data_IF_586260418855
#
_entry.id   IF_586260418855
#
_cell.length_a   1.000
_cell.length_b   1.000
_cell.length_c   1.000
_cell.angle_alpha   90.00
_cell.angle_beta   90.00
_cell.angle_gamma   90.00
#
_symmetry.space_group_name_H-M   'P 1'
#
loop_
_entity.id
_entity.type
_entity.pdbx_description
1 polymer ?
#
# COMPACT_ATOMS: atom_id res chain seq x y z
N UNK A 1 -31.82 22.87 30.87
CA UNK A 1 -30.62 22.35 30.68
C UNK A 1 -30.01 21.49 30.75
N UNK A 2 -30.71 19.98 31.03
CA UNK A 2 -30.11 18.83 30.92
C UNK A 2 -29.95 18.25 29.00
N UNK A 3 -31.30 18.39 28.35
CA UNK A 3 -31.05 18.55 26.95
C UNK A 3 -29.81 18.80 26.14
N UNK A 4 -29.30 19.76 26.63
CA UNK A 4 -27.72 20.59 25.72
C UNK A 4 -26.80 19.21 26.50
N UNK A 5 -26.98 19.02 27.41
CA UNK A 5 -25.75 17.97 27.85
C UNK A 5 -25.41 16.59 27.08
N UNK A 6 -26.64 15.63 26.83
CA UNK A 6 -26.99 15.05 26.00
C UNK A 6 -26.55 15.07 24.37
N UNK A 7 -27.14 15.94 23.67
CA UNK A 7 -26.16 16.62 22.41
C UNK A 7 -24.66 16.65 22.05
N UNK A 8 -24.11 16.92 23.30
CA UNK A 8 -22.80 17.15 23.15
C UNK A 8 -21.84 16.00 23.52
N UNK A 9 -22.93 14.96 24.65
CA UNK A 9 -22.63 13.52 24.75
C UNK A 9 -22.46 12.68 23.54
N UNK A 10 -23.73 12.87 22.60
CA UNK A 10 -23.66 12.27 21.45
C UNK A 10 -23.26 12.69 20.11
N UNK A 11 -22.46 13.82 20.36
CA UNK A 11 -21.58 14.22 19.12
C UNK A 11 -20.39 14.06 19.15
N UNK A 12 -19.76 13.82 20.52
CA UNK A 12 -18.39 13.69 20.88
C UNK A 12 -18.23 11.82 20.58
N UNK A 13 -19.19 11.17 21.25
CA UNK A 13 -18.96 9.70 20.41
C UNK A 13 -19.77 9.41 18.87
N UNK A 14 -19.63 10.36 18.57
CA UNK A 14 -20.21 10.05 16.86
C UNK A 14 -18.65 10.77 16.15
N UNK A 15 -18.02 11.67 16.29
CA UNK A 15 -16.40 11.96 16.30
C UNK A 15 -15.63 10.37 16.66
N UNK A 16 -15.55 10.04 17.48
CA UNK A 16 -14.61 8.41 18.13
C UNK A 16 -15.28 7.37 17.00
N UNK A 17 -15.96 7.20 16.55
CA UNK A 17 -16.57 6.35 15.83
C UNK A 17 -15.95 6.83 13.91
N UNK A 18 -15.46 7.45 13.64
CA UNK A 18 -15.19 8.13 12.11
C UNK A 18 -13.74 7.60 12.25
N UNK A 19 -13.03 8.40 13.45
CA UNK A 19 -11.70 8.00 13.61
C UNK A 19 -11.03 6.70 13.59
N UNK A 20 -12.24 5.58 13.97
CA UNK A 20 -11.86 4.33 14.29
C UNK A 20 -12.15 3.33 12.64
N UNK A 21 -13.03 3.83 11.48
CA UNK A 21 -13.06 3.87 10.91
C UNK A 21 -11.52 3.57 9.36
N UNK A 22 -10.42 4.27 9.79
CA UNK A 22 -9.57 4.31 9.13
C UNK A 22 -8.66 2.62 8.96
N UNK A 23 -8.67 2.22 7.83
CA UNK A 23 -7.95 1.24 8.06
C UNK A 23 -6.33 1.05 7.67
N UNK A 24 -5.54 1.05 8.65
CA UNK A 24 -4.46 1.14 8.76
C UNK A 24 -3.72 0.79 7.07
N UNK A 25 -3.18 1.70 6.10
CA UNK A 25 -2.65 1.34 5.51
C UNK A 25 -1.46 0.90 5.53
N UNK A 26 -1.45 -0.58 5.54
CA UNK A 26 -0.22 -1.56 6.01
C UNK A 26 0.58 -1.77 4.32
N UNK A 27 2.02 -1.87 4.58
CA UNK A 27 2.84 -1.94 3.10
C UNK A 27 2.30 -3.79 3.39
N UNK A 28 1.92 -3.87 2.16
CA UNK A 28 1.24 -5.06 1.82
C UNK A 28 1.75 -5.89 -0.18
N UNK A 29 2.31 -6.73 0.01
CA UNK A 29 2.55 -7.94 -1.35
C UNK A 29 0.84 -7.65 -1.46
N UNK A 30 1.20 -7.21 -2.63
CA UNK A 30 -0.23 -7.63 -3.71
C UNK A 30 0.07 -9.17 -4.57
N UNK A 31 -1.09 -10.07 -3.73
CA UNK A 31 -1.29 -10.62 -4.39
C UNK A 31 -2.10 -11.12 -5.54
N UNK A 32 -1.68 -11.13 -7.04
CA UNK A 32 -2.77 -11.13 -8.14
C UNK A 32 -2.84 -12.20 -8.87
N UNK A 33 -3.98 -12.87 -9.58
CA UNK A 33 -4.58 -14.00 -10.32
C UNK A 33 -5.14 -13.53 -11.32
N UNK A 34 -4.68 -14.14 -12.47
CA UNK A 34 -5.11 -14.09 -13.83
C UNK A 34 -5.05 -15.00 -14.81
N UNK A 35 -6.70 -14.78 -14.96
CA UNK A 35 -6.97 -15.82 -16.38
C UNK A 35 -6.39 -15.54 -17.76
N UNK A 36 -6.40 -16.50 -18.93
CA UNK A 36 -5.62 -16.03 -19.92
C UNK A 36 -6.41 -15.40 -20.60
N UNK A 37 -5.96 -14.10 -21.20
CA UNK A 37 -6.00 -12.91 -21.75
C UNK A 37 -6.73 -11.61 -20.71
N UNK A 38 -6.86 -12.01 -18.90
CA UNK A 38 -6.69 -10.79 -18.04
C UNK A 38 -5.92 -10.17 -18.03
N UNK A 39 -6.74 -8.81 -18.09
CA UNK A 39 -5.82 -7.62 -17.30
C UNK A 39 -5.75 -6.97 -15.47
N UNK A 40 -4.85 -6.81 -14.96
CA UNK A 40 -4.99 -5.75 -13.98
C UNK A 40 -4.63 -4.60 -13.91
N UNK A 41 -4.81 -3.43 -13.72
CA UNK A 41 -4.13 -2.52 -13.44
C UNK A 41 -3.95 -1.97 -12.12
N UNK A 42 -2.46 -1.77 -11.79
CA UNK A 42 -2.33 -1.88 -10.41
C UNK A 42 -1.34 -0.45 -10.38
N UNK A 43 -2.03 0.74 -9.57
CA UNK A 43 -1.14 2.24 -9.39
C UNK A 43 -0.43 1.68 -8.54
N UNK A 44 1.26 2.67 -9.00
CA UNK A 44 2.06 2.68 -8.21
C UNK A 44 2.47 3.71 -8.37
N UNK A 45 3.12 4.32 -6.84
CA UNK A 45 4.39 5.44 -6.53
C UNK A 45 5.87 4.55 -6.69
N UNK A 46 6.64 5.59 -7.15
CA UNK A 46 7.88 5.73 -7.29
C UNK A 46 9.01 6.99 -6.93
N UNK A 47 9.85 6.49 -5.98
CA UNK A 47 11.20 6.74 -5.20
C UNK A 47 12.13 6.56 -6.44
N UNK A 48 13.07 7.83 -6.00
CA UNK A 48 14.29 7.65 -6.44
C UNK A 48 15.34 7.18 -5.22
N UNK A 49 15.97 5.92 -5.97
CA UNK A 49 16.87 5.18 -4.81
C UNK A 49 17.76 6.49 -4.56
N UNK A 50 19.18 6.53 -5.42
CA UNK A 50 20.42 7.31 -6.26
C UNK A 50 20.35 8.86 -6.02
N UNK A 51 20.45 9.40 -4.85
CA UNK A 51 20.62 11.37 -4.54
C UNK A 51 21.47 11.39 -6.01
N UNK A 52 20.87 12.28 -6.14
CA UNK A 52 21.21 13.71 -7.16
C UNK A 52 21.43 12.95 -8.78
N UNK A 53 21.03 11.61 -8.75
CA UNK A 53 20.67 11.27 -10.24
C UNK A 53 18.93 11.37 -10.67
N UNK A 54 19.05 11.99 -12.08
CA UNK A 54 18.18 12.34 -12.83
C UNK A 54 16.93 11.31 -12.76
N UNK A 55 15.51 12.07 -12.29
CA UNK A 55 14.35 10.95 -12.72
C UNK A 55 13.83 10.73 -13.98
N UNK A 56 13.65 9.69 -13.72
CA UNK A 56 13.86 8.82 -15.43
C UNK A 56 12.68 9.10 -16.29
N UNK A 57 12.37 9.73 -17.58
CA UNK A 57 11.67 10.02 -18.67
C UNK A 57 10.84 8.90 -18.73
N UNK A 58 11.37 7.50 -18.53
CA UNK A 58 10.58 6.60 -19.04
C UNK A 58 11.21 5.33 -17.49
N UNK A 59 10.44 4.22 -17.74
CA UNK A 59 11.22 3.01 -16.76
C UNK A 59 10.71 1.69 -17.61
N UNK A 60 11.44 0.79 -17.67
CA UNK A 60 11.15 -0.72 -18.13
C UNK A 60 10.66 -1.60 -17.07
N UNK A 61 10.48 -2.72 -17.28
CA UNK A 61 9.44 -3.49 -16.74
C UNK A 61 10.05 -4.06 -15.15
N UNK A 62 9.10 -4.41 -14.25
CA UNK A 62 9.62 -4.96 -13.08
C UNK A 62 10.79 -5.62 -12.69
N UNK A 63 11.84 -5.55 -11.98
CA UNK A 63 12.61 -6.27 -11.34
C UNK A 63 13.22 -6.79 -10.28
N UNK A 64 13.79 -7.24 -9.55
CA UNK A 64 13.34 -7.61 -8.19
C UNK A 64 13.41 -7.27 -7.43
N UNK A 65 13.05 -7.38 -6.24
CA UNK A 65 12.96 -6.11 -4.90
C UNK A 65 14.44 -5.49 -4.05
N UNK A 66 14.18 -4.51 -3.77
CA UNK A 66 15.15 -3.69 -3.34
C UNK A 66 16.14 -4.76 -2.20
N UNK A 67 16.96 -3.90 -1.82
CA UNK A 67 17.43 -4.88 -0.32
C UNK A 67 16.56 -4.47 0.73
N UNK A 68 16.57 -5.65 1.65
CA UNK A 68 15.99 -5.10 3.06
C UNK A 68 15.78 -4.14 4.11
N UNK A 69 17.26 -3.08 3.78
CA UNK A 69 17.16 -2.04 4.49
C UNK A 69 16.07 -0.78 3.52
N UNK A 70 16.60 -1.20 2.86
CA UNK A 70 15.61 0.09 1.81
C UNK A 70 14.28 -0.05 1.93
N UNK A 71 13.56 -1.59 1.59
CA UNK A 71 12.57 -2.02 1.90
C UNK A 71 11.64 -1.56 4.14
N UNK A 72 12.90 -2.13 4.68
CA UNK A 72 12.35 -1.90 6.05
C UNK A 72 12.34 0.23 6.02
N UNK A 73 12.75 0.84 5.45
CA UNK A 73 12.50 2.36 5.47
C UNK A 73 10.99 2.77 4.82
N UNK A 74 10.84 2.06 3.56
CA UNK A 74 9.87 2.06 2.94
C UNK A 74 8.51 1.28 3.76
N UNK A 75 8.47 0.36 4.72
CA UNK A 75 7.58 -0.11 5.32
C UNK A 75 7.11 1.14 6.16
N UNK A 76 8.42 1.32 7.26
CA UNK A 76 8.39 2.18 8.15
C UNK A 76 7.87 3.88 7.49
N UNK A 77 7.76 4.38 6.48
CA UNK A 77 6.90 5.36 5.62
C UNK A 77 5.65 5.16 5.65
N UNK A 78 5.33 3.75 5.23
CA UNK A 78 3.74 3.38 4.98
C UNK A 78 3.00 3.29 6.25
N UNK A 79 3.86 2.72 7.06
CA UNK A 79 3.04 2.36 8.59
C UNK A 79 3.02 4.14 9.08
N UNK A 80 3.79 4.99 9.33
CA UNK A 80 3.57 6.52 9.51
C UNK A 80 2.85 7.31 8.33
N UNK A 81 2.59 6.81 7.13
CA UNK A 81 1.64 7.40 6.52
C UNK A 81 2.14 8.80 5.74
N UNK A 82 3.73 8.77 6.24
CA UNK A 82 4.83 9.77 4.98
C UNK A 82 4.59 9.92 3.72
N UNK A 83 4.23 8.11 3.31
CA UNK A 83 4.46 8.26 2.20
C UNK A 83 3.39 9.03 0.97
N UNK A 84 2.76 8.78 2.18
CA UNK A 84 1.37 10.07 1.12
C UNK A 84 1.67 12.05 1.69
N UNK A 85 1.41 11.89 3.22
CA UNK A 85 1.78 12.90 4.05
C UNK A 85 3.29 14.39 3.40
N UNK A 86 4.41 13.52 3.35
CA UNK A 86 5.74 13.76 3.39
C UNK A 86 6.81 13.29 2.74
N UNK A 87 6.17 13.40 1.33
CA UNK A 87 7.00 12.70 0.00
C UNK A 87 8.29 12.89 0.16
N UNK A 88 9.06 13.97 0.52
CA UNK A 88 10.40 14.57 0.99
C UNK A 88 10.81 13.54 2.14
N UNK A 89 9.90 13.32 3.13
CA UNK A 89 11.07 13.05 4.25
C UNK A 89 10.98 11.77 3.97
N UNK A 90 9.98 10.94 3.36
CA UNK A 90 10.41 9.85 2.89
C UNK A 90 11.50 9.79 1.80
N UNK A 91 11.71 10.42 0.75
CA UNK A 91 12.96 10.62 -0.07
C UNK A 91 14.41 10.55 0.83
N UNK A 92 13.93 11.46 1.84
CA UNK A 92 15.50 11.87 2.85
C UNK A 92 15.72 10.25 3.44
N UNK A 93 14.84 9.54 3.62
CA UNK A 93 14.91 8.03 5.14
C UNK A 93 15.31 7.73 3.80
N UNK A 94 15.49 6.84 2.73
CA UNK A 94 15.72 5.99 1.38
C UNK A 94 17.26 6.51 0.91
N UNK A 95 17.06 7.97 0.95
CA UNK A 95 18.93 8.35 0.36
C UNK A 95 19.71 8.02 1.74
N UNK A 96 19.32 7.96 3.11
CA UNK A 96 20.08 7.84 3.84
C UNK A 96 20.49 6.40 3.99
N UNK A 97 19.81 5.48 3.40
CA UNK A 97 20.12 4.09 3.22
C UNK A 97 21.16 4.10 2.56
N UNK A 98 21.06 4.92 1.24
CA UNK A 98 22.35 4.45 -0.22
C UNK A 98 23.13 5.25 0.72
N UNK A 99 22.96 6.67 1.14
CA UNK A 99 24.29 7.52 0.96
C UNK A 99 24.86 7.50 2.32
N UNK A 100 24.39 7.52 3.61
CA UNK A 100 25.40 7.10 4.86
C UNK A 100 24.82 8.30 5.36
N UNK A 101 23.90 9.61 4.63
CA UNK A 101 23.55 10.54 5.65
C UNK A 101 22.51 11.40 5.18
N UNK A 102 21.50 11.81 5.30
CA UNK A 102 20.63 13.05 4.94
C UNK A 102 20.53 14.04 3.91
N UNK A 103 20.40 13.42 3.19
CA UNK A 103 20.43 14.75 1.64
C UNK A 103 19.77 15.96 1.72
N UNK A 104 19.13 16.34 2.54
CA UNK A 104 18.59 17.80 2.52
C UNK A 104 18.88 18.64 2.28
N UNK A 105 19.07 18.75 0.64
CA UNK A 105 19.35 20.03 -0.34
C UNK A 105 18.42 20.86 -0.49
N UNK A 106 17.67 21.04 0.17
CA UNK A 106 15.99 21.94 0.43
C UNK A 106 16.04 22.67 1.78
N UNK A 107 17.23 22.40 2.63
CA UNK A 107 17.28 22.68 3.73
C UNK A 107 15.36 22.82 4.94
N UNK A 108 14.62 21.62 4.41
CA UNK A 108 13.64 21.88 5.62
C UNK A 108 13.57 20.25 6.54
N UNK A 109 14.89 20.56 6.44
CA UNK A 109 15.05 19.92 7.86
C UNK A 109 14.89 18.08 7.40
N UNK A 110 15.22 17.31 8.91
CA UNK A 110 15.32 15.42 8.36
C UNK A 110 14.63 15.48 9.38
N UNK A 111 13.95 15.48 10.83
CA UNK A 111 13.67 15.02 11.41
C UNK A 111 12.52 13.94 11.50
N UNK A 112 11.75 14.14 10.37
CA UNK A 112 10.63 13.43 10.32
C UNK A 112 11.78 11.85 9.37
N UNK A 113 12.44 12.12 8.64
CA UNK A 113 13.32 11.43 7.69
C UNK A 113 13.93 10.62 8.78
N UNK A 114 13.97 11.25 10.12
CA UNK A 114 15.25 10.33 11.45
C UNK A 114 14.33 9.22 11.80
N UNK A 115 13.45 9.63 12.40
CA UNK A 115 12.34 8.98 12.57
C UNK A 115 11.74 7.67 11.76
N UNK A 116 11.53 7.93 10.86
CA UNK A 116 11.55 7.34 9.60
C UNK A 116 12.42 6.18 9.41
N UNK A 117 13.63 6.67 9.64
CA UNK A 117 14.64 5.63 9.30
C UNK A 117 14.97 4.80 11.01
N UNK A 118 14.98 5.74 12.34
CA UNK A 118 15.12 5.33 12.97
C UNK A 118 14.27 3.97 13.32
N UNK A 119 12.80 4.03 13.58
CA UNK A 119 11.69 3.12 12.83
C UNK A 119 11.94 1.70 12.15
N UNK A 120 12.67 1.62 11.07
CA UNK A 120 13.17 1.36 10.13
C UNK A 120 13.88 -0.12 10.49
N UNK A 121 15.31 0.34 11.57
CA UNK A 121 15.88 -0.35 12.28
C UNK A 121 15.54 -1.13 13.30
N UNK A 122 14.05 -1.26 13.36
CA UNK A 122 13.30 -2.27 14.29
C UNK A 122 12.18 -3.28 13.36
N UNK A 123 12.07 -3.00 12.46
CA UNK A 123 11.61 -3.86 11.52
C UNK A 123 12.06 -4.76 10.93
N UNK A 124 11.03 -5.76 11.07
CA UNK A 124 11.96 -7.14 10.27
C UNK A 124 11.10 -7.22 8.91
N UNK A 125 11.85 -6.94 7.94
CA UNK A 125 10.82 -7.73 6.17
C UNK A 125 11.06 -8.86 5.95
N UNK A 126 9.75 -9.21 5.95
CA UNK A 126 9.28 -10.28 5.46
C UNK A 126 10.24 -10.81 4.13
N UNK A 127 10.72 -12.05 4.58
CA UNK A 127 11.61 -12.75 3.60
C UNK A 127 10.90 -13.18 2.07
N UNK A 128 11.49 -12.82 1.00
CA UNK A 128 10.62 -13.40 -0.07
C UNK A 128 9.95 -14.79 -0.23
N UNK A 129 9.11 -15.38 -0.37
CA UNK A 129 8.87 -16.77 -0.37
C UNK A 129 9.32 -17.55 -1.53
N UNK A 130 10.38 -18.90 -1.62
CA UNK A 130 11.16 -19.26 -2.37
C UNK A 130 10.09 -19.84 -3.54
N UNK A 131 9.30 -20.04 -2.67
CA UNK A 131 7.74 -21.11 -4.29
C UNK A 131 7.04 -20.23 -4.63
N UNK A 132 6.98 -19.08 -4.63
CA UNK A 132 6.05 -17.87 -4.91
C UNK A 132 6.18 -17.37 -6.27
N UNK A 133 5.83 -17.03 -7.12
CA UNK A 133 6.19 -16.16 -8.54
C UNK A 133 6.27 -14.80 -8.45
N UNK A 134 6.92 -14.18 -8.62
CA UNK A 134 6.98 -12.85 -8.82
C UNK A 134 6.77 -11.75 -9.97
N UNK A 135 6.34 -10.98 -9.82
CA UNK A 135 5.78 -10.11 -11.10
C UNK A 135 6.76 -9.86 -11.99
N UNK A 136 8.59 -9.87 -11.79
CA UNK A 136 9.76 -10.16 -12.42
C UNK A 136 9.70 -11.29 -13.31
N UNK A 137 9.53 -12.55 -12.35
CA UNK A 137 10.01 -13.52 -12.50
C UNK A 137 8.40 -13.87 -13.70
N UNK A 138 7.52 -13.75 -13.39
CA UNK A 138 6.29 -14.39 -14.47
C UNK A 138 6.85 -13.08 -15.76
N UNK A 139 7.23 -11.76 -15.51
CA UNK A 139 7.36 -11.16 -16.85
C UNK A 139 9.23 -12.16 -17.67
N UNK A 140 9.88 -12.08 -17.02
CA UNK A 140 10.80 -13.05 -17.68
C UNK A 140 10.50 -14.58 -18.18
N UNK A 141 9.62 -15.35 -17.52
CA UNK A 141 9.07 -16.55 -18.22
C UNK A 141 8.09 -16.52 -19.22
N UNK A 142 7.65 -14.92 -19.19
CA UNK A 142 6.74 -14.70 -20.60
C UNK A 142 5.21 -15.28 -20.26
N UNK A 143 4.81 -15.36 -18.73
CA UNK A 143 3.51 -15.55 -18.90
C UNK A 143 2.74 -14.66 -18.50
N UNK A 144 3.31 -13.25 -18.11
CA UNK A 144 2.78 -11.76 -18.28
C UNK A 144 3.04 -10.91 -19.43
N UNK A 145 2.62 -10.19 -19.68
CA UNK A 145 3.03 -8.87 -20.49
C UNK A 145 2.88 -7.83 -19.68
N UNK A 146 3.55 -6.46 -19.23
CA UNK A 146 4.05 -5.82 -18.64
C UNK A 146 4.04 -4.68 -19.18
N UNK A 147 2.55 -3.41 -18.75
CA UNK A 147 3.03 -2.15 -19.73
C UNK A 147 2.89 -0.62 -18.88
N UNK A 148 3.25 -0.02 -18.65
CA UNK A 148 3.71 1.03 -18.03
C UNK A 148 3.10 2.33 -18.71
N UNK A 149 1.85 2.81 -17.87
CA UNK A 149 1.15 3.97 -18.85
C UNK A 149 1.20 5.03 -17.57
N UNK A 150 0.84 6.25 -17.97
CA UNK A 150 0.00 7.22 -17.04
C UNK A 150 2.01 7.82 -16.06
N UNK A 151 2.79 7.23 -16.59
CA UNK A 151 4.07 7.37 -16.05
C UNK A 151 4.21 9.14 -15.94
N UNK A 152 4.26 9.92 -14.71
CA UNK A 152 4.42 11.32 -14.34
C UNK A 152 5.27 11.25 -12.87
N UNK A 153 6.16 12.38 -13.61
CA UNK A 153 7.19 12.61 -12.50
C UNK A 153 6.37 13.80 -11.36
N UNK A 154 6.45 13.98 -10.44
CA UNK A 154 6.02 14.56 -9.41
C UNK A 154 6.81 15.89 -8.83
N UNK A 155 7.08 16.97 -9.01
CA UNK A 155 7.31 17.72 -9.00
C UNK A 155 7.10 18.54 -7.49
N UNK A 156 7.76 18.80 -5.81
CA UNK A 156 6.89 18.98 -4.91
C UNK A 156 6.99 20.68 -4.96
N UNK A 157 5.86 21.61 -4.59
CA UNK A 157 6.12 23.17 -4.85
C UNK A 157 7.41 23.77 -3.40
N UNK A 158 7.98 24.67 -3.87
CA UNK A 158 8.96 25.01 -3.08
C UNK A 158 10.15 23.93 -2.87
N UNK A 159 10.69 22.86 -3.03
CA UNK A 159 11.93 21.83 -3.41
C UNK A 159 12.36 22.23 -4.90
N UNK A 160 13.71 23.00 -4.73
CA UNK A 160 14.62 23.29 -5.99
C UNK A 160 15.18 22.03 -6.56
N UNK A 161 15.56 21.37 -8.02
CA UNK A 161 16.04 20.48 -8.33
C UNK A 161 15.21 19.55 -9.02
N UNK A 162 15.67 18.20 -9.77
CA UNK A 162 14.88 17.08 -10.21
C UNK A 162 13.82 16.25 -8.87
N UNK A 163 12.44 16.31 -9.57
CA UNK A 163 11.56 15.35 -9.05
C UNK A 163 12.36 14.26 -8.17
N UNK A 164 12.01 13.80 -7.07
CA UNK A 164 12.54 12.57 -6.68
C UNK A 164 11.39 11.27 -6.39
N UNK A 165 10.15 11.55 -6.85
CA UNK A 165 8.81 10.77 -6.69
C UNK A 165 7.82 11.05 -7.93
N UNK A 166 7.72 9.81 -8.18
CA UNK A 166 6.40 9.89 -9.66
C UNK A 166 5.36 8.69 -9.04
N UNK A 167 4.13 8.70 -10.34
CA UNK A 167 3.26 7.78 -10.56
C UNK A 167 3.41 7.20 -11.36
N UNK A 168 2.86 5.34 -11.55
CA UNK A 168 2.68 5.23 -12.94
C UNK A 168 1.52 4.29 -12.57
N UNK A 169 0.50 3.55 -13.90
CA UNK A 169 0.02 2.44 -13.55
C UNK A 169 0.31 1.45 -14.37
N UNK A 170 0.71 -0.09 -13.82
CA UNK A 170 1.14 -0.84 -14.15
C UNK A 170 0.18 -1.83 -14.39
N UNK A 171 0.06 -1.98 -15.58
CA UNK A 171 -0.82 -2.96 -16.40
C UNK A 171 -0.38 -4.22 -16.61
N UNK A 172 -0.69 -5.31 -16.28
CA UNK A 172 -0.60 -6.94 -16.74
C UNK A 172 -0.93 -7.19 -17.33
N UNK A 173 -1.01 -8.19 -17.79
CA UNK A 173 -2.06 -8.97 -18.94
C UNK A 173 -1.32 -10.47 -18.95
N UNK A 174 -1.82 -10.97 -18.64
CA UNK A 174 -2.14 -12.95 -19.04
C UNK A 174 -1.77 -13.11 -19.81
N UNK A 175 -0.41 -13.59 -20.88
CA UNK A 175 -0.47 -13.60 -21.89
C UNK A 175 -0.66 -15.24 -22.33
N UNK A 176 -0.19 -16.42 -21.41
CA UNK A 176 -0.35 -17.37 -21.28
C UNK A 176 -1.41 -18.18 -21.52
N UNK A 177 -1.28 -19.64 -21.88
CA UNK A 177 -2.94 -20.21 -21.87
C UNK A 177 -3.56 -20.81 -20.66
N UNK A 178 -2.76 -20.81 -19.66
CA UNK A 178 -2.75 -21.33 -18.32
C UNK A 178 -3.66 -19.81 -17.50
N UNK A 179 -4.16 -20.19 -16.35
CA UNK A 179 -4.41 -19.24 -15.18
C UNK A 179 -2.74 -19.20 -14.37
N UNK A 180 -2.49 -17.61 -14.63
CA UNK A 180 -1.14 -17.41 -13.26
C UNK A 180 -1.35 -16.53 -12.35
N UNK A 181 -0.80 -16.88 -11.40
CA UNK A 181 -0.98 -16.09 -9.92
C UNK A 181 0.67 -15.68 -9.86
N UNK A 182 0.64 -14.35 -8.94
CA UNK A 182 1.75 -14.06 -8.92
C UNK A 182 1.90 -13.12 -7.70
N UNK A 183 3.21 -12.58 -7.06
CA UNK A 183 2.78 -11.69 -6.30
C UNK A 183 3.98 -10.04 -6.55
N UNK A 184 3.13 -9.19 -6.65
CA UNK A 184 3.68 -7.58 -6.95
C UNK A 184 4.16 -7.47 -4.94
N UNK A 185 5.50 -7.65 -5.12
CA UNK A 185 6.39 -7.43 -3.49
C UNK A 185 6.47 -6.06 -3.17
N UNK A 186 6.24 -5.31 -1.98
CA UNK A 186 6.33 -4.06 -1.67
C UNK A 186 8.25 -3.55 -2.01
N UNK A 187 8.56 -2.77 -2.62
CA UNK A 187 9.94 -2.40 -2.28
C UNK A 187 10.61 -2.99 -3.89
N UNK A 188 9.92 -3.54 -5.34
CA UNK A 188 9.82 -3.61 -6.51
C UNK A 188 10.86 -2.58 -7.08
N UNK A 189 12.15 -2.86 -8.08
CA UNK A 189 12.49 -2.25 -8.70
C UNK A 189 11.80 -2.11 -9.76
N UNK A 190 12.20 -0.80 -10.36
CA UNK A 190 12.35 -0.49 -11.74
C UNK A 190 13.61 0.34 -12.30
N UNK A 191 14.07 -0.41 -13.82
CA UNK A 191 15.11 0.23 -14.03
C UNK A 191 15.08 1.78 -14.96
N UNK A 192 15.61 2.43 -15.11
CA UNK A 192 15.45 3.35 -16.34
C UNK A 192 15.24 3.18 -18.04
N UNK A 193 14.13 3.11 -18.51
CA UNK A 193 14.25 3.03 -19.83
C UNK A 193 14.72 4.47 -20.74
N UNK A 194 15.85 4.09 -21.77
CA UNK A 194 16.36 4.78 -22.44
C UNK A 194 17.92 5.69 -21.74
N UNK A 195 18.58 5.26 -20.78
CA UNK A 195 19.96 6.01 -20.90
C UNK A 195 20.61 5.81 -19.49
N UNK A 196 21.53 5.38 -19.51
CA UNK A 196 22.60 5.27 -18.23
C UNK A 196 22.44 5.91 -16.51
N UNK A 197 22.29 7.33 -17.29
CA UNK A 197 22.59 8.03 -16.27
C UNK A 197 21.19 8.39 -15.40
N UNK A 198 20.02 8.09 -15.62
CA UNK A 198 18.86 7.38 -15.21
C UNK A 198 18.89 7.11 -13.89
N UNK A 199 18.11 6.99 -12.70
CA UNK A 199 18.50 6.04 -11.62
C UNK A 199 16.98 5.03 -11.47
N UNK A 200 17.24 3.85 -10.79
CA UNK A 200 16.35 3.24 -10.46
C UNK A 200 15.33 3.54 -9.37
N UNK A 201 14.55 3.00 -10.13
CA UNK A 201 12.77 3.58 -8.62
C UNK A 201 12.78 1.74 -7.96
N UNK A 202 12.25 3.17 -6.53
CA UNK A 202 11.58 1.54 -5.44
C UNK A 202 9.54 1.83 -6.08
N UNK A 203 9.35 0.97 -6.07
CA UNK A 203 8.07 1.04 -6.36
C UNK A 203 7.26 0.52 -5.02
N UNK A 204 6.29 1.42 -4.62
CA UNK A 204 5.30 0.72 -4.11
C UNK A 204 3.61 1.05 -4.25
N UNK A 205 2.46 0.11 -3.90
CA UNK A 205 1.04 0.37 -4.48
C UNK A 205 0.72 2.02 -3.72
N UNK A 206 0.07 2.41 -4.88
CA UNK A 206 0.04 3.81 -4.14
C UNK A 206 -1.47 4.03 -3.75
N UNK A 207 -1.21 4.46 -2.11
CA UNK A 207 -2.66 4.24 -1.15
C UNK A 207 -3.44 5.21 -2.08
N UNK A 208 -3.98 5.94 -2.56
CA UNK A 208 -4.51 6.71 -3.10
C UNK A 208 -5.35 6.36 -4.07
N UNK A 209 -5.01 5.34 -4.63
CA UNK A 209 -5.97 4.64 -5.83
C UNK A 209 -6.22 3.32 -5.66
N UNK A 210 -7.13 2.60 -5.94
CA UNK A 210 -7.48 0.98 -5.69
C UNK A 210 -7.33 0.29 -6.93
N UNK A 211 -6.00 -0.71 -6.86
CA UNK A 211 -6.48 -1.40 -7.70
C UNK A 211 -7.06 -1.82 -8.47
N UNK A 212 -7.37 -2.14 -9.95
CA UNK A 212 -8.24 -2.91 -10.87
C UNK A 212 -7.95 -4.05 -11.26
N UNK A 213 -8.38 -5.32 -10.11
CA UNK A 213 -8.32 -6.73 -10.07
C UNK A 213 -9.41 -6.71 -11.25
N UNK A 214 -8.82 -7.77 -12.10
CA UNK A 214 -9.73 -8.61 -13.08
C UNK A 214 -11.01 -9.26 -12.03
N UNK A 215 -12.20 -8.90 -12.05
CA UNK A 215 -13.17 -9.78 -11.48
C UNK A 215 -13.54 -10.93 -11.76
N UNK A 216 -12.45 -11.61 -11.16
CA UNK A 216 -12.28 -13.11 -11.12
C UNK A 216 -13.81 -13.60 -10.61
N UNK A 217 -14.63 -13.86 -10.92
CA UNK A 217 -16.26 -13.99 -9.92
C UNK A 217 -15.64 -15.23 -8.93
N UNK A 218 -14.59 -16.07 -8.84
CA UNK A 218 -14.11 -16.86 -7.62
C UNK A 218 -12.80 -16.01 -7.03
N UNK A 219 -13.39 -16.11 -5.69
CA UNK A 219 -12.59 -15.80 -4.47
C UNK A 219 -12.08 -16.80 -4.32
N UNK A 220 -10.84 -17.47 -4.88
CA UNK A 220 -10.23 -19.29 -4.58
C UNK A 220 -10.15 -19.24 -3.31
N UNK A 221 -10.19 -18.21 -2.31
CA UNK A 221 -9.88 -18.37 -0.61
C UNK A 221 -10.80 -17.85 0.43
N UNK A 222 -11.80 -16.88 -0.06
CA UNK A 222 -12.42 -16.31 0.94
C UNK A 222 -14.11 -16.30 1.34
N UNK A 223 -14.51 -17.30 0.35
CA UNK A 223 -15.76 -17.37 0.90
C UNK A 223 -16.30 -17.43 2.11
N UNK A 224 -15.68 -17.84 3.08
CA UNK A 224 -16.19 -17.92 4.78
C UNK A 224 -16.07 -16.71 5.58
N UNK A 225 -15.69 -15.79 5.29
CA UNK A 225 -15.67 -14.89 6.56
C UNK A 225 -17.14 -13.85 6.71
N UNK A 226 -17.49 -13.36 5.53
CA UNK A 226 -18.41 -12.20 5.55
C UNK A 226 -19.90 -13.28 6.15
N UNK A 227 -19.68 -14.36 5.78
CA UNK A 227 -20.98 -15.66 6.26
C UNK A 227 -20.61 -15.87 7.91
N UNK A 228 -19.31 -15.92 8.14
CA UNK A 228 -19.14 -15.61 9.70
C UNK A 228 -19.65 -14.49 10.57
N UNK A 229 -19.83 -13.30 10.26
CA UNK A 229 -19.63 -12.29 10.70
C UNK A 229 -21.27 -12.10 10.63
N UNK A 230 -21.97 -12.08 9.52
CA UNK A 230 -23.38 -11.64 9.49
C UNK A 230 -24.26 -12.91 10.31
N UNK A 231 -23.29 -13.94 10.45
CA UNK A 231 -24.12 -15.27 11.45
C UNK A 231 -23.75 -14.66 13.04
N UNK A 232 -22.49 -14.44 13.37
CA UNK A 232 -22.28 -14.03 14.49
C UNK A 232 -23.10 -12.58 15.21
N UNK A 233 -23.66 -11.64 14.37
CA UNK A 233 -24.51 -10.79 14.24
C UNK A 233 -25.79 -11.27 14.25
N UNK A 234 -26.37 -12.12 13.46
CA UNK A 234 -27.16 -12.70 13.63
C UNK A 234 -28.01 -13.28 15.19
N UNK A 235 -26.91 -13.93 15.36
CA UNK A 235 -27.15 -14.78 17.29
C UNK A 235 -26.98 -13.98 18.46
N UNK A 236 -25.97 -12.77 17.96
CA UNK A 236 -25.80 -11.70 18.69
C UNK A 236 -27.61 -10.99 19.04
N UNK A 237 -28.02 -10.71 17.76
CA UNK A 237 -29.23 -9.76 17.93
C UNK A 237 -30.57 -10.99 18.57
N UNK A 238 -30.54 -12.08 17.99
CA UNK A 238 -31.64 -13.07 18.38
C UNK A 238 -31.32 -13.21 19.97
N UNK A 239 -30.48 -13.21 20.93
CA UNK A 239 -30.00 -12.81 22.48
C UNK A 239 -30.59 -12.14 23.17
N UNK A 240 -30.03 -11.05 22.47
CA UNK A 240 -30.82 -9.47 23.20
C UNK A 240 -32.22 -9.64 23.12
N UNK A 241 -32.89 -10.12 22.17
CA UNK A 241 -34.14 -10.42 21.39
C UNK A 241 -34.74 -11.41 22.56
N UNK A 242 -34.09 -12.54 22.74
CA UNK A 242 -34.13 -13.21 23.81
C UNK A 242 -34.46 -12.62 25.38
N UNK A 243 -33.44 -11.82 25.94
CA UNK A 243 -33.40 -11.10 26.84
C UNK A 243 -34.42 -10.01 27.28
N UNK A 244 -34.83 -9.32 26.10
CA UNK A 244 -36.04 -8.19 26.20
C UNK A 244 -37.05 -9.00 26.44
N UNK A 245 -37.81 -10.09 25.91
CA UNK A 245 -38.49 -10.86 25.91
C UNK A 245 -38.70 -11.12 27.21
N UNK A 246 -37.88 -11.88 27.56
CA UNK A 246 -38.10 -12.30 29.24
C UNK A 246 -38.30 -11.16 30.18
N UNK A 247 -37.71 -10.42 29.71
CA UNK A 247 -38.19 -9.01 30.96
C UNK A 247 -39.23 -8.89 31.06
N UNK A 248 -40.06 -8.43 29.88
CA UNK A 248 -40.92 -8.21 29.75
C UNK A 248 -42.50 -9.46 30.29
N UNK A 249 -42.14 -10.77 30.07
CA UNK A 249 -43.05 -11.33 30.86
C UNK A 249 -42.79 -11.83 32.56
N UNK A 250 -42.00 -11.45 33.44
CA UNK A 250 -42.00 -11.15 34.36
C UNK A 250 -42.34 -9.82 34.90
N UNK A 251 -42.59 -8.96 34.54
CA UNK A 251 -43.59 -7.46 34.35
C UNK A 251 -44.86 -7.43 34.57
N UNK A 252 -45.23 -8.17 33.49
CA UNK A 252 -46.37 -8.57 33.56
C UNK A 252 -46.75 -9.77 34.38
N UNK A 253 -46.77 -10.08 35.67
CA UNK A 253 -46.79 -11.16 36.38
C UNK A 253 -46.79 -10.69 37.60
N UNK A 254 -46.27 -9.31 37.95
CA UNK A 254 -46.15 -8.76 39.39
C UNK A 254 -47.50 -7.52 38.88
#
# INVERSE_FOLDING_TARGET
MKLRFLLFGLMALGAMWLALAASPVMAADVKVGLLPGQTATIPMSYWCLDYGKPFPKAIDKPGGRASDEVVAVLEAAIQSGAVVSDTYQTALAIWRVRTGEFQDYANKGSALAAQIYDHSLQLQVKPIPADVLSLGDAVQQGKVSVTIQNFTEIKEEGLPGNAFHGTADVIVTNISPAPVEFVFYEGTLFAPAGGEDAQSLLAHLNPQKQPELPRTGASFGERNLTVVIAAALGLALAAIGVLVIRRSYTAARA
#
